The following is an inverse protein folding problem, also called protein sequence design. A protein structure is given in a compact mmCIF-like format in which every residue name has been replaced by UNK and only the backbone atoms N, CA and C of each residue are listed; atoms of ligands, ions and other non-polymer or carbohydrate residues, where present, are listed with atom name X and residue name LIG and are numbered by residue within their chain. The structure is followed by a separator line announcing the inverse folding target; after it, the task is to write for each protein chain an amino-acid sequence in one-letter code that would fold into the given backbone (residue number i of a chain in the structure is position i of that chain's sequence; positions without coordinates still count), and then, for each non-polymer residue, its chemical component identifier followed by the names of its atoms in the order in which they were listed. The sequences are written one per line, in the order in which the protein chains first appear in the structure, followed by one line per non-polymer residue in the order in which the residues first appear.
data_IF_631367204412
#
_entry.id   IF_631367204412
#
_cell.length_a   1.000
_cell.length_b   1.000
_cell.length_c   1.000
_cell.angle_alpha   90.00
_cell.angle_beta   90.00
_cell.angle_gamma   90.00
#
_symmetry.space_group_name_H-M   'P 1'
#
loop_
_entity.id
_entity.type
_entity.pdbx_description
1 polymer ?
#
# COMPACT_ATOMS: atom_id res chain seq x y z
N UNK A 1 -10.32 10.69 5.55
CA UNK A 1 -10.43 10.90 4.01
C UNK A 1 -9.08 11.84 3.72
N UNK A 2 -10.03 12.74 3.68
CA UNK A 2 -9.26 14.14 3.46
C UNK A 2 -7.63 14.27 4.51
N UNK A 3 -8.25 13.82 5.69
CA UNK A 3 -6.76 13.95 6.66
C UNK A 3 -5.75 12.65 6.11
N UNK A 4 -5.68 11.65 5.97
CA UNK A 4 -5.24 10.44 5.51
C UNK A 4 -4.62 10.52 4.31
N UNK A 5 -5.35 10.69 3.01
CA UNK A 5 -5.12 10.95 1.57
C UNK A 5 -4.69 12.18 1.24
N UNK A 6 -4.79 13.19 1.33
CA UNK A 6 -4.54 14.39 0.96
C UNK A 6 -3.27 14.90 2.27
N UNK A 7 -3.19 15.13 3.31
CA UNK A 7 -2.55 15.72 4.41
C UNK A 7 -1.09 14.85 4.21
N UNK A 8 -1.58 13.69 4.76
CA UNK A 8 -0.12 12.73 5.12
C UNK A 8 0.84 12.68 3.63
N UNK A 9 -0.03 12.81 2.36
CA UNK A 9 1.44 13.18 1.09
C UNK A 9 1.80 14.18 1.24
N UNK A 10 0.94 15.52 1.63
CA UNK A 10 1.72 16.68 1.62
C UNK A 10 2.91 16.68 2.69
N UNK A 11 3.04 16.31 3.44
CA UNK A 11 4.25 15.33 4.39
C UNK A 11 5.50 15.43 3.54
N UNK A 12 5.63 14.51 2.66
CA UNK A 12 6.70 14.14 1.47
C UNK A 12 7.60 15.42 0.60
N UNK A 13 6.57 16.82 1.05
CA UNK A 13 7.54 17.95 0.54
C UNK A 13 8.63 18.09 0.86
N UNK A 14 8.34 17.81 2.54
CA UNK A 14 9.30 18.39 2.96
C UNK A 14 10.57 17.09 3.20
N UNK A 15 11.52 17.80 2.85
CA UNK A 15 12.83 16.87 2.49
C UNK A 15 13.69 15.68 3.67
N UNK A 16 13.58 16.48 4.85
CA UNK A 16 13.32 15.85 6.21
C UNK A 16 12.99 14.83 6.21
N UNK A 17 11.49 14.57 5.83
CA UNK A 17 10.39 13.26 5.27
C UNK A 17 10.94 12.30 4.69
N UNK A 18 11.54 12.63 3.61
CA UNK A 18 11.90 12.13 2.54
C UNK A 18 13.04 11.11 2.71
N UNK A 19 14.56 12.08 3.63
CA UNK A 19 15.33 11.38 3.99
C UNK A 19 15.29 10.41 4.98
N UNK A 20 14.06 10.37 5.62
CA UNK A 20 14.44 9.07 6.88
C UNK A 20 13.73 8.28 6.51
N UNK A 21 13.75 6.95 6.44
CA UNK A 21 13.22 5.97 6.07
C UNK A 21 12.12 5.20 7.40
N UNK A 22 12.52 5.39 8.44
CA UNK A 22 11.12 5.55 9.78
C UNK A 22 9.79 6.37 9.09
N UNK A 23 10.10 7.37 9.46
CA UNK A 23 8.97 8.45 8.44
C UNK A 23 8.22 7.99 7.36
N UNK A 24 9.15 8.01 6.02
CA UNK A 24 8.65 7.16 4.89
C UNK A 24 8.06 6.01 5.42
N UNK A 25 7.80 4.90 6.19
CA UNK A 25 7.24 3.77 6.09
C UNK A 25 6.10 4.29 7.34
N UNK A 26 6.00 4.80 8.04
CA UNK A 26 4.93 5.50 8.29
C UNK A 26 3.99 6.36 7.63
N UNK A 27 4.44 7.01 6.99
CA UNK A 27 3.53 7.83 5.94
C UNK A 27 3.32 6.82 4.87
N UNK A 28 3.88 5.93 4.39
CA UNK A 28 3.21 4.63 3.19
C UNK A 28 1.93 4.05 4.05
N UNK A 29 2.03 3.77 5.42
CA UNK A 29 1.55 3.04 6.26
C UNK A 29 -0.17 3.49 6.31
N UNK A 30 0.07 5.01 6.60
CA UNK A 30 -0.85 5.95 6.91
C UNK A 30 -1.79 5.85 5.35
N UNK A 31 -0.85 6.18 4.41
CA UNK A 31 -1.66 6.23 2.94
C UNK A 31 -2.50 5.22 3.00
N UNK A 32 -1.68 3.70 2.96
CA UNK A 32 -2.32 2.27 2.78
C UNK A 32 -3.86 2.02 3.30
N UNK A 33 -3.48 2.42 4.73
CA UNK A 33 -4.73 2.82 5.34
C UNK A 33 -5.95 3.75 4.75
N UNK A 34 -5.59 4.50 4.58
CA UNK A 34 -6.29 5.75 4.21
C UNK A 34 -7.34 5.70 2.65
N UNK A 35 -6.44 4.86 1.51
CA UNK A 35 -6.78 4.83 0.70
C UNK A 35 -7.89 3.13 0.37
N UNK A 36 -8.09 2.30 1.71
CA UNK A 36 -8.48 1.51 2.01
C UNK A 36 -9.88 2.11 2.72
N UNK A 37 -9.75 3.29 3.55
CA UNK A 37 -10.60 3.43 4.24
C UNK A 37 -11.67 4.39 2.74
N UNK A 38 -10.91 4.65 1.73
CA UNK A 38 -11.43 5.82 1.28
C UNK A 38 -12.53 4.58 0.15
N UNK A 39 -12.04 3.59 -0.45
CA UNK A 39 -12.72 2.48 -0.61
C UNK A 39 -14.25 1.56 -0.55
N UNK A 40 -13.28 1.40 0.93
CA UNK A 40 -14.62 1.18 2.01
C UNK A 40 -16.11 2.24 2.06
N UNK A 41 -15.42 3.47 2.16
CA UNK A 41 -16.75 4.89 2.12
C UNK A 41 -16.97 4.38 0.94
N UNK A 42 -16.58 4.30 -0.08
CA UNK A 42 -17.31 4.65 -1.32
C UNK A 42 -18.23 3.70 -1.87
N UNK A 43 -18.11 2.67 -1.52
CA UNK A 43 -18.98 0.93 -1.54
C UNK A 43 -19.54 1.13 -0.80
N UNK A 44 -19.71 1.63 0.50
CA UNK A 44 -20.38 1.01 1.91
C UNK A 44 -21.83 2.59 1.75
N UNK A 45 -21.17 3.71 1.45
CA UNK A 45 -22.16 4.96 1.93
C UNK A 45 -23.40 4.71 -0.03
N UNK A 46 -22.34 4.68 -1.09
CA UNK A 46 -23.28 4.54 -2.63
C UNK A 46 -24.55 3.33 -2.02
N UNK A 47 -24.30 2.37 -1.39
CA UNK A 47 -25.24 0.87 -1.14
C UNK A 47 -26.21 1.24 -0.35
N UNK A 48 -25.85 1.79 0.52
CA UNK A 48 -26.67 2.11 1.73
C UNK A 48 -27.71 3.00 2.00
N UNK A 49 -27.78 4.20 0.42
CA UNK A 49 -28.57 5.22 0.09
C UNK A 49 -29.21 5.22 -1.22
N UNK A 50 -29.64 3.39 -1.81
CA UNK A 50 -30.12 3.51 -3.23
C UNK A 50 -31.83 4.75 -3.50
N UNK A 51 -31.53 4.25 -4.37
CA UNK A 51 -33.02 5.12 -5.31
C UNK A 51 -34.41 4.87 -4.28
N UNK A 52 -34.62 4.09 -3.78
CA UNK A 52 -35.75 3.39 -3.01
C UNK A 52 -35.38 3.49 -1.70
N UNK A 53 -36.50 4.27 -0.60
CA UNK A 53 -35.96 4.48 0.60
C UNK A 53 -36.53 3.31 1.39
N UNK A 54 -37.17 2.46 0.91
CA UNK A 54 -37.96 0.95 1.74
C UNK A 54 -36.24 0.21 1.39
N UNK A 55 -35.60 0.09 0.76
CA UNK A 55 -34.01 -0.68 0.73
C UNK A 55 -32.86 -0.08 1.27
N UNK A 56 -33.01 1.41 2.07
CA UNK A 56 -31.89 1.73 3.19
C UNK A 56 -31.50 0.47 4.12
N UNK A 57 -30.26 0.12 3.93
CA UNK A 57 -29.60 -0.68 4.90
C UNK A 57 -28.70 -0.71 5.12
N UNK A 58 -28.60 -0.43 6.55
CA UNK A 58 -27.26 -0.53 7.45
C UNK A 58 -25.91 -1.46 6.83
N UNK A 59 -24.78 -1.11 7.30
CA UNK A 59 -23.72 -2.50 6.58
C UNK A 59 -23.17 -2.15 8.34
N UNK A 60 -23.15 -3.53 8.67
CA UNK A 60 -21.91 -3.60 9.83
C UNK A 60 -21.57 -5.13 9.91
N UNK A 61 -19.78 -5.11 9.64
CA UNK A 61 -19.18 -6.09 9.18
C UNK A 61 -19.13 -6.99 10.06
N UNK A 62 -19.45 -8.18 9.49
CA UNK A 62 -18.92 -9.51 10.42
C UNK A 62 -17.40 -9.85 10.72
N UNK A 63 -17.65 -10.75 12.17
CA UNK A 63 -15.91 -11.32 12.23
C UNK A 63 -15.59 -11.74 10.59
N UNK A 64 -16.03 -12.65 9.81
CA UNK A 64 -15.23 -12.94 8.85
C UNK A 64 -15.18 -12.37 7.58
N UNK A 65 -15.92 -11.29 7.89
CA UNK A 65 -15.34 -10.43 6.88
C UNK A 65 -13.96 -9.39 7.28
N UNK A 66 -13.42 -9.63 8.59
CA UNK A 66 -12.67 -9.18 9.02
C UNK A 66 -11.24 -10.25 8.81
N UNK A 67 -12.03 -11.26 8.97
CA UNK A 67 -11.23 -12.71 9.04
C UNK A 67 -10.67 -12.72 7.23
N UNK A 68 -11.54 -12.37 6.64
CA UNK A 68 -10.87 -12.51 5.14
C UNK A 68 -10.20 -11.68 4.66
N UNK A 69 -10.58 -10.18 5.03
CA UNK A 69 -9.12 -9.33 4.97
C UNK A 69 -7.59 -9.76 5.53
N UNK A 70 -7.94 -10.10 6.40
CA UNK A 70 -6.44 -9.91 7.29
C UNK A 70 -5.88 -11.67 6.58
N UNK A 71 -6.89 -12.14 6.67
CA UNK A 71 -6.51 -13.79 5.52
C UNK A 71 -5.78 -13.37 4.35
N UNK A 72 -6.40 -12.52 3.52
CA UNK A 72 -5.52 -12.31 2.55
C UNK A 72 -4.63 -11.97 2.45
N UNK A 73 -4.15 -10.78 3.51
CA UNK A 73 -2.79 -10.08 4.05
C UNK A 73 -1.80 -10.99 4.02
N UNK A 74 -2.21 -12.34 5.11
CA UNK A 74 -1.31 -13.19 5.41
C UNK A 74 -1.10 -14.28 4.13
N UNK A 75 -2.27 -14.34 3.71
CA UNK A 75 -1.17 -15.34 1.99
C UNK A 75 -0.86 -14.59 1.44
N UNK A 76 -0.92 -13.11 1.16
CA UNK A 76 -0.03 -12.27 0.73
C UNK A 76 1.66 -12.33 0.99
N UNK A 77 1.41 -12.01 2.33
CA UNK A 77 3.09 -12.11 3.37
C UNK A 77 3.65 -13.40 3.26
N UNK A 78 2.76 -14.92 2.85
CA UNK A 78 3.54 -16.08 2.80
C UNK A 78 3.76 -16.15 1.35
N UNK A 79 3.06 -16.10 0.52
CA UNK A 79 3.46 -16.06 -0.77
C UNK A 79 5.22 -15.07 -0.85
N UNK A 80 4.67 -13.67 -0.43
CA UNK A 80 6.17 -13.43 -0.61
C UNK A 80 7.35 -13.60 0.14
N UNK A 81 7.31 -13.97 1.44
CA UNK A 81 8.44 -15.26 2.00
C UNK A 81 8.49 -16.28 1.51
N UNK A 82 8.01 -17.20 0.96
CA UNK A 82 8.27 -18.31 -0.10
C UNK A 82 8.81 -17.53 -1.48
N UNK A 83 8.29 -16.38 -1.91
CA UNK A 83 8.95 -16.16 -2.72
C UNK A 83 10.53 -15.66 -2.52
N UNK A 84 10.65 -14.98 -1.72
CA UNK A 84 12.26 -14.41 -1.33
C UNK A 84 12.81 -15.74 -0.58
N UNK A 85 12.40 -16.19 -0.46
CA UNK A 85 13.00 -17.98 -0.07
C UNK A 85 13.77 -18.49 -1.03
N UNK A 86 12.61 -19.28 -2.24
CA UNK A 86 13.05 -19.34 -3.58
C UNK A 86 13.60 -18.90 -4.37
N UNK A 87 13.65 -17.56 -4.49
CA UNK A 87 14.33 -16.57 -5.75
C UNK A 87 15.00 -15.28 -5.08
N UNK A 88 16.17 -15.04 -6.03
CA UNK A 88 16.57 -13.68 -5.94
C UNK A 88 15.93 -12.91 -5.85
N UNK A 89 15.63 -11.88 -5.22
CA UNK A 89 14.77 -10.40 -5.11
C UNK A 89 15.23 -9.77 -5.86
N UNK A 90 16.51 -9.66 -6.06
CA UNK A 90 17.53 -8.51 -7.08
C UNK A 90 18.14 -9.54 -8.22
N UNK A 91 18.12 -8.81 -9.23
CA UNK A 91 18.24 -9.40 -10.76
C UNK A 91 19.95 -9.34 -10.36
N UNK A 92 20.59 -10.66 -10.72
CA UNK A 92 21.84 -10.43 -10.83
C UNK A 92 22.20 -9.92 -12.13
N UNK A 93 21.76 -10.39 -13.09
CA UNK A 93 21.81 -9.69 -14.70
C UNK A 93 21.45 -8.08 -14.31
N UNK A 94 20.97 -7.83 -14.26
CA UNK A 94 20.23 -6.01 -14.09
C UNK A 94 21.49 -5.60 -13.24
N UNK A 95 21.59 -5.96 -11.78
CA UNK A 95 22.57 -5.62 -10.91
C UNK A 95 24.27 -5.12 -11.40
N UNK A 96 24.54 -6.44 -12.41
CA UNK A 96 26.03 -6.49 -12.98
C UNK A 96 26.01 -5.34 -13.92
N UNK A 97 25.02 -5.18 -14.73
CA UNK A 97 24.83 -3.80 -15.96
C UNK A 97 25.29 -2.44 -15.28
N UNK A 98 24.51 -2.31 -14.02
CA UNK A 98 23.95 -1.10 -13.18
C UNK A 98 25.49 -0.46 -12.47
N UNK A 99 26.12 -1.76 -12.37
CA UNK A 99 27.93 -1.20 -11.72
C UNK A 99 28.70 -1.36 -13.24
N UNK A 100 28.37 -1.61 -14.03
CA UNK A 100 29.44 -1.70 -15.74
C UNK A 100 29.43 -0.57 -15.87
N UNK A 101 28.08 0.21 -16.12
CA UNK A 101 27.85 1.47 -16.74
C UNK A 101 28.90 2.63 -15.99
N UNK A 102 28.96 3.02 -14.76
CA UNK A 102 29.79 3.87 -14.29
C UNK A 102 31.59 3.27 -14.28
N UNK A 103 31.53 2.37 -13.97
CA UNK A 103 33.19 2.13 -14.50
C UNK A 103 33.71 1.74 -15.80
N UNK A 104 32.88 1.75 -16.73
CA UNK A 104 33.44 2.39 -18.61
C UNK A 104 32.97 3.59 -18.44
N UNK A 105 32.59 4.59 -17.78
CA UNK A 105 32.44 6.37 -17.43
C UNK A 105 33.77 6.67 -16.98
N UNK A 106 34.36 6.20 -16.12
CA UNK A 106 35.36 6.60 -15.47
C UNK A 106 36.73 6.23 -16.03
N UNK A 107 36.81 5.06 -17.13
CA UNK A 107 37.82 4.63 -17.95
C UNK A 107 37.96 5.45 -18.89
N UNK A 108 37.16 6.53 -19.15
CA UNK A 108 37.25 7.35 -21.05
C UNK A 108 37.54 8.85 -19.98
#
# INVERSE_FOLDING_TARGET
LMLCNVLVPQTLWSRRIRCNPVMLFIVAFFVNLGMWIERFVIVITSLQRDFIPSSWGSYAPTLWDWATLFGSVGLFLTLLFLFIRLLPMISISESRELVAEPAKANAL
#
